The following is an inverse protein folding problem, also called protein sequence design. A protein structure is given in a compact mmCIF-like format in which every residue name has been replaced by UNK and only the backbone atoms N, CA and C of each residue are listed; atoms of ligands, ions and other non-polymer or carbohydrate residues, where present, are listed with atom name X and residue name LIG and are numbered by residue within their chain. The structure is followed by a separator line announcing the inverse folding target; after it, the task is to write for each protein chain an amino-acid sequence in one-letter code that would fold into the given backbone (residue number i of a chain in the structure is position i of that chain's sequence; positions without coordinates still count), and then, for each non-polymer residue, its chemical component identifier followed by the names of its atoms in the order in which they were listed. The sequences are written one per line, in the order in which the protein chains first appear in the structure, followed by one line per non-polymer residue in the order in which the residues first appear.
data_IF_093368904182
#
_entry.id   IF_093368904182
#
_cell.length_a   1.000
_cell.length_b   1.000
_cell.length_c   1.000
_cell.angle_alpha   90.00
_cell.angle_beta   90.00
_cell.angle_gamma   90.00
#
_symmetry.space_group_name_H-M   'P 1'
#
loop_
_entity.id
_entity.type
_entity.pdbx_description
1 polymer ?
#
# COMPACT_ATOMS: atom_id res chain seq x y z
N UNK A 1 -4.19 -4.12 32.94
CA UNK A 1 -3.99 -4.91 32.07
C UNK A 1 -3.27 -4.05 31.13
N UNK A 2 -2.12 -3.86 31.17
CA UNK A 2 -1.65 -2.87 30.33
C UNK A 2 -1.01 -3.67 28.93
N UNK A 3 -1.76 -4.02 28.22
CA UNK A 3 -0.59 -4.97 26.53
C UNK A 3 0.52 -3.24 26.20
N UNK A 4 1.43 -3.56 26.07
CA UNK A 4 2.34 -3.01 25.36
C UNK A 4 2.23 -3.44 24.25
N UNK A 5 2.04 -2.36 23.53
CA UNK A 5 2.08 -1.82 21.78
C UNK A 5 3.88 -1.56 21.11
N UNK A 6 4.71 -3.10 21.18
CA UNK A 6 6.11 -3.06 20.65
C UNK A 6 5.84 -2.18 19.18
N UNK A 7 6.12 -1.02 19.70
CA UNK A 7 6.42 0.03 18.46
C UNK A 7 8.24 -0.92 18.11
N UNK A 8 8.10 -1.89 16.73
CA UNK A 8 9.07 -2.46 16.18
C UNK A 8 9.34 -1.52 15.16
N UNK A 9 10.62 -0.52 15.52
CA UNK A 9 11.34 -0.34 14.63
C UNK A 9 12.15 -1.47 13.42
N UNK A 10 11.34 -1.38 12.04
CA UNK A 10 12.54 -2.01 11.10
C UNK A 10 12.66 -0.63 10.24
N UNK A 11 13.57 0.14 10.28
CA UNK A 11 14.95 0.86 10.15
C UNK A 11 15.66 -0.50 9.12
N UNK A 12 15.24 -0.90 8.47
CA UNK A 12 16.06 -1.78 7.58
C UNK A 12 15.95 -1.30 5.77
N UNK A 13 16.72 -1.03 5.47
CA UNK A 13 16.84 -0.69 4.17
C UNK A 13 17.35 -1.09 3.49
N UNK A 14 16.01 -2.71 3.54
CA UNK A 14 15.14 -3.16 2.17
C UNK A 14 14.89 -2.39 1.38
N UNK A 15 15.36 -3.11 -0.34
CA UNK A 15 14.43 -2.70 -1.53
C UNK A 15 12.85 -2.70 -1.12
N UNK A 16 11.96 -1.85 -0.77
CA UNK A 16 10.68 -2.01 -1.53
C UNK A 16 10.66 -2.71 -2.30
N UNK A 17 9.79 -4.10 -2.19
CA UNK A 17 9.72 -4.74 -3.70
C UNK A 17 7.86 -4.84 -3.77
N UNK A 18 7.72 -5.01 -4.77
CA UNK A 18 5.89 -4.94 -5.19
C UNK A 18 5.37 -5.72 -4.35
N UNK A 19 5.48 -6.71 -4.18
CA UNK A 19 4.81 -7.92 -2.95
C UNK A 19 4.78 -6.83 -1.50
N UNK A 20 5.81 -6.58 -1.28
CA UNK A 20 5.93 -5.76 0.26
C UNK A 20 4.92 -4.60 0.10
N UNK A 21 5.13 -3.74 -0.88
CA UNK A 21 4.27 -2.39 -1.25
C UNK A 21 2.74 -2.86 -0.87
N UNK A 22 2.94 -4.35 -1.98
CA UNK A 22 1.19 -4.53 -2.23
C UNK A 22 0.62 -5.08 -0.55
N UNK A 23 1.11 -5.82 -0.13
CA UNK A 23 1.09 -5.98 1.51
C UNK A 23 0.65 -5.02 2.36
N UNK A 24 1.66 -3.92 2.51
CA UNK A 24 1.33 -2.53 3.14
C UNK A 24 0.36 -2.19 2.90
N UNK A 25 -0.23 -1.36 1.57
CA UNK A 25 -1.48 -1.29 0.67
C UNK A 25 -2.66 -1.43 1.32
N UNK A 26 -2.59 -2.63 1.22
CA UNK A 26 -3.58 -3.83 1.24
C UNK A 26 -4.39 -3.70 3.26
N UNK A 27 -3.17 -3.66 4.09
CA UNK A 27 -3.28 -3.33 5.15
C UNK A 27 -4.06 -2.13 6.00
N UNK A 28 -3.38 -0.87 4.85
CA UNK A 28 -4.12 0.38 4.71
C UNK A 28 -5.22 0.65 4.61
N UNK A 29 -5.59 0.55 3.45
CA UNK A 29 -6.71 -0.11 2.67
C UNK A 29 -7.95 -0.69 3.53
N UNK A 30 -7.49 -1.69 4.15
CA UNK A 30 -8.38 -2.44 5.12
C UNK A 30 -8.34 -1.19 6.40
N UNK A 31 -7.36 -0.77 7.08
CA UNK A 31 -7.56 -0.46 8.47
C UNK A 31 -8.73 1.27 7.69
N UNK A 32 -8.57 1.89 6.72
CA UNK A 32 -9.54 3.00 6.13
C UNK A 32 -10.65 2.29 5.50
N UNK A 33 -11.31 1.45 5.41
CA UNK A 33 -12.04 0.46 4.82
C UNK A 33 -12.88 -0.02 6.24
N UNK A 34 -12.48 -0.05 7.17
CA UNK A 34 -12.72 -0.97 8.72
C UNK A 34 -12.95 -1.98 8.39
N UNK A 35 -11.91 -2.79 6.93
CA UNK A 35 -12.10 -4.46 7.22
C UNK A 35 -10.99 -4.99 7.51
N UNK A 36 -11.09 -6.36 7.87
CA UNK A 36 -10.10 -7.05 8.25
C UNK A 36 -9.09 -8.00 6.96
N UNK A 37 -8.08 -6.84 7.10
CA UNK A 37 -6.86 -7.25 6.15
C UNK A 37 -7.20 -8.23 5.50
N UNK A 38 -6.73 -9.42 5.97
CA UNK A 38 -7.41 -11.26 5.24
C UNK A 38 -8.66 -11.27 4.45
N UNK A 39 -9.65 -10.66 5.34
CA UNK A 39 -10.83 -10.62 4.48
C UNK A 39 -10.79 -9.98 3.21
N UNK A 40 -10.08 -8.75 3.28
CA UNK A 40 -10.41 -7.87 2.44
C UNK A 40 -9.12 -8.51 0.93
N UNK A 41 -8.06 -8.79 1.31
CA UNK A 41 -7.30 -9.28 0.36
C UNK A 41 -7.39 -10.68 -0.46
N UNK A 42 -8.51 -11.53 0.11
CA UNK A 42 -9.41 -12.46 -0.19
C UNK A 42 -10.67 -12.48 -1.55
N UNK A 43 -11.09 -11.03 -0.57
CA UNK A 43 -12.23 -10.48 -2.06
C UNK A 43 -11.18 -9.75 -2.54
N UNK A 44 -10.19 -8.77 -2.78
CA UNK A 44 -9.63 -8.66 -4.06
C UNK A 44 -8.87 -9.56 -4.95
N UNK A 45 -8.44 -10.98 -4.29
CA UNK A 45 -8.27 -12.36 -5.17
C UNK A 45 -9.77 -12.67 -6.04
N UNK A 46 -10.25 -12.58 -5.13
CA UNK A 46 -12.34 -13.11 -5.74
C UNK A 46 -13.01 -12.29 -6.92
N UNK A 47 -12.51 -10.79 -6.80
CA UNK A 47 -13.31 -9.72 -7.60
C UNK A 47 -12.34 -9.72 -8.62
N UNK A 48 -11.34 -10.31 -8.88
CA UNK A 48 -9.74 -10.24 -9.80
C UNK A 48 -9.00 -9.03 -9.30
N UNK A 49 -8.20 -9.29 -9.38
CA UNK A 49 -7.06 -8.10 -9.09
C UNK A 49 -7.05 -6.49 -9.88
N UNK A 50 -7.98 -6.74 -10.61
CA UNK A 50 -8.38 -5.46 -11.18
C UNK A 50 -9.52 -4.70 -10.48
N UNK A 51 -10.03 -4.99 -9.18
CA UNK A 51 -10.48 -4.24 -8.58
C UNK A 51 -10.27 -2.69 -8.66
N UNK A 52 -11.07 -1.92 -8.62
CA UNK A 52 -11.40 -0.33 -8.95
C UNK A 52 -10.78 0.14 -7.38
N UNK A 53 -10.28 0.25 -6.89
CA UNK A 53 -9.66 1.04 -5.44
C UNK A 53 -10.22 2.73 -6.22
N UNK A 54 -11.33 3.26 -4.92
CA UNK A 54 -11.63 4.48 -5.53
C UNK A 54 -10.39 4.83 -5.69
N UNK A 55 -10.15 6.44 -6.22
CA UNK A 55 -9.05 6.98 -6.72
C UNK A 55 -8.49 8.00 -5.15
N UNK A 56 -9.72 7.99 -4.38
CA UNK A 56 -9.67 8.89 -2.85
C UNK A 56 -9.14 8.00 -1.91
N UNK A 57 -9.56 6.33 -1.87
CA UNK A 57 -9.12 5.94 -0.80
C UNK A 57 -7.50 5.52 -1.20
N UNK A 58 -7.00 5.13 -2.48
CA UNK A 58 -5.76 5.01 -2.87
C UNK A 58 -4.61 6.44 -2.66
N UNK A 59 -4.79 7.48 -2.55
CA UNK A 59 -4.54 8.92 -2.24
C UNK A 59 -4.03 9.31 -0.76
N UNK A 60 -5.26 8.52 0.11
CA UNK A 60 -4.98 8.74 1.42
C UNK A 60 -3.93 7.46 1.96
N UNK A 61 -4.00 6.22 1.25
CA UNK A 61 -2.90 5.16 1.34
C UNK A 61 -1.66 6.13 1.09
N UNK A 62 -1.47 6.57 -0.40
CA UNK A 62 -0.19 7.03 -0.47
C UNK A 62 0.09 8.08 0.15
N UNK A 63 -0.20 8.54 0.80
CA UNK A 63 -0.24 9.45 2.00
C UNK A 63 0.74 8.75 3.74
N UNK A 64 -0.40 7.84 3.86
CA UNK A 64 0.26 7.14 5.02
C UNK A 64 1.25 6.59 4.43
N UNK A 65 1.24 6.16 3.46
CA UNK A 65 2.48 5.28 3.13
C UNK A 65 3.70 6.18 2.81
N UNK A 66 3.80 7.26 2.60
CA UNK A 66 4.62 7.62 2.69
C UNK A 66 5.48 8.11 3.61
N UNK A 67 4.48 8.47 4.79
CA UNK A 67 4.62 8.71 6.16
C UNK A 67 5.41 7.45 6.76
N UNK A 68 5.30 6.56 6.68
CA UNK A 68 6.01 5.41 7.12
C UNK A 68 7.01 4.89 6.54
N UNK A 69 6.59 4.84 5.36
CA UNK A 69 8.29 4.55 4.59
C UNK A 69 9.73 6.22 4.52
N UNK A 70 8.88 7.10 4.41
CA UNK A 70 9.70 8.17 4.17
C UNK A 70 9.88 8.67 2.77
N UNK A 71 8.82 7.67 1.83
CA UNK A 71 9.63 7.38 0.43
C UNK A 71 9.06 8.85 -0.54
N UNK A 72 9.46 9.63 -1.18
CA UNK A 72 9.28 10.63 -2.07
C UNK A 72 8.82 10.02 -3.60
N UNK A 73 7.79 9.20 -3.41
CA UNK A 73 7.31 9.27 -4.42
C UNK A 73 6.90 10.45 -5.50
N UNK A 74 7.43 10.39 -6.66
CA UNK A 74 6.76 11.77 -7.52
C UNK A 74 5.11 11.05 -8.21
N UNK A 75 4.43 12.05 -7.29
CA UNK A 75 3.08 12.49 -7.83
C UNK A 75 2.84 12.78 -8.79
N UNK A 76 3.63 13.39 -10.22
CA UNK A 76 3.44 13.71 -11.11
C UNK A 76 3.65 12.56 -12.12
N UNK A 77 4.14 11.51 -12.13
CA UNK A 77 4.16 10.36 -12.51
C UNK A 77 3.49 9.29 -12.29
N UNK A 78 2.52 9.36 -11.30
CA UNK A 78 1.00 8.67 -10.99
C UNK A 78 0.30 8.98 -11.94
N UNK A 79 -0.15 7.87 -12.37
CA UNK A 79 -1.03 8.54 -14.00
C UNK A 79 -2.05 7.23 -12.91
N UNK A 80 -3.22 8.03 -13.70
CA UNK A 80 -5.05 7.79 -12.95
C UNK A 80 -4.71 5.77 -13.50
N UNK A 81 -4.02 5.67 -14.62
CA UNK A 81 -4.24 3.89 -14.29
C UNK A 81 -3.52 3.15 -13.57
N UNK A 82 -2.14 3.34 -12.93
CA UNK A 82 -1.67 3.35 -11.54
C UNK A 82 -2.68 3.72 -10.44
N UNK A 83 -3.38 4.05 -9.97
CA UNK A 83 -4.47 4.24 -9.29
C UNK A 83 -5.79 3.21 -9.21
N UNK A 84 -5.87 2.55 -10.13
CA UNK A 84 -6.94 2.05 -10.68
C UNK A 84 -6.55 0.36 -9.47
N UNK A 85 -5.18 -0.09 -8.97
CA UNK A 85 -5.08 -1.34 -9.02
C UNK A 85 -3.69 -0.98 -7.99
N UNK A 86 -4.10 -1.77 -6.75
CA UNK A 86 -2.79 -2.02 -5.97
C UNK A 86 -1.82 -2.35 -6.22
N UNK A 87 -1.68 -3.19 -7.14
CA UNK A 87 -0.72 -3.93 -7.93
C UNK A 87 -0.08 -3.12 -8.73
N UNK A 88 -1.10 -2.11 -9.66
CA UNK A 88 0.10 -1.15 -10.76
C UNK A 88 0.45 -0.39 -9.71
N UNK A 89 0.12 -0.16 -8.78
CA UNK A 89 1.03 1.17 -7.48
C UNK A 89 2.33 0.01 -6.84
N UNK A 90 1.72 -0.96 -6.57
CA UNK A 90 3.22 -1.48 -6.05
C UNK A 90 4.27 -1.84 -6.63
N UNK A 91 3.79 -1.98 -7.95
CA UNK A 91 4.90 -2.03 -9.55
C UNK A 91 5.55 -0.76 -9.79
N UNK A 92 5.29 0.08 -9.61
CA UNK A 92 5.45 1.51 -9.67
C UNK A 92 6.50 1.86 -8.53
N UNK A 93 5.74 1.61 -7.16
CA UNK A 93 6.96 1.85 -5.76
C UNK A 93 8.48 1.52 -6.58
N UNK A 94 7.92 -0.14 -6.67
CA UNK A 94 9.11 -0.80 -6.87
C UNK A 94 10.07 -0.48 -7.67
N UNK A 95 9.63 -0.04 -8.78
CA UNK A 95 10.21 0.76 -9.85
C UNK A 95 11.05 2.31 -9.65
N UNK A 96 10.24 3.02 -9.03
CA UNK A 96 11.18 4.49 -8.43
C UNK A 96 11.70 3.82 -7.42
N UNK A 97 11.93 2.84 -6.23
CA UNK A 97 12.86 2.39 -4.94
C UNK A 97 14.02 2.13 -6.12
N UNK A 98 14.08 1.63 -6.93
CA UNK A 98 15.12 0.63 -8.05
C UNK A 98 16.09 1.25 -8.56
N UNK A 99 15.55 2.74 -8.54
CA UNK A 99 15.68 3.65 -10.22
C UNK A 99 17.12 4.37 -9.52
#
# INVERSE_FOLDING_TARGET
MACPVTTSAVDSVQPWTAVDVEELVVELLAELLEEEPVAYRRRLDSDGWLMPVDSLDLFDVLQKFRQITGLTLPVRRLRRRTMRSVRLFAEFVEQECTS
#
